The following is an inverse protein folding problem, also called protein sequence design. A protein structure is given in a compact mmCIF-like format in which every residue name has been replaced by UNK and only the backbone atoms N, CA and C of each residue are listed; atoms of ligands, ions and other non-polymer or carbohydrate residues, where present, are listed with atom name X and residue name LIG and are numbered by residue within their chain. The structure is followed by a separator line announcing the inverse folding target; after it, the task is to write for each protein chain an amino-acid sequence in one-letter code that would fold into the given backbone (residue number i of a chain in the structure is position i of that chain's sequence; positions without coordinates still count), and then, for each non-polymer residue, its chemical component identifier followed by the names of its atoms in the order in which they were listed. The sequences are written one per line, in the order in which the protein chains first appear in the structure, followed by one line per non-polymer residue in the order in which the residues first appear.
data_IF_680641761700
#
_entry.id   IF_680641761700
#
_cell.length_a   1.000
_cell.length_b   1.000
_cell.length_c   1.000
_cell.angle_alpha   90.00
_cell.angle_beta   90.00
_cell.angle_gamma   90.00
#
_symmetry.space_group_name_H-M   'P 1'
#
loop_
_entity.id
_entity.type
_entity.pdbx_description
1 polymer ?
#
# COMPACT_ATOMS: atom_id res chain seq x y z
N UNK A 1 3.62 -0.26 -21.36
CA UNK A 1 5.07 -0.02 -21.32
C UNK A 1 6.19 -1.02 -21.63
N UNK A 2 7.11 -0.60 -22.32
CA UNK A 2 8.03 -1.44 -22.84
C UNK A 2 8.87 -2.28 -21.61
N UNK A 3 9.34 -3.82 -21.60
CA UNK A 3 9.85 -4.29 -20.84
C UNK A 3 11.29 -3.58 -20.28
N UNK A 4 12.10 -3.19 -20.93
CA UNK A 4 13.28 -1.95 -20.67
C UNK A 4 13.26 -1.17 -19.82
N UNK A 5 11.44 -0.51 -19.83
CA UNK A 5 11.37 0.58 -19.30
C UNK A 5 11.01 0.40 -17.44
N UNK A 6 10.37 -0.80 -17.42
CA UNK A 6 9.62 -1.67 -16.73
C UNK A 6 10.76 -2.17 -15.50
N UNK A 7 11.91 -2.47 -16.15
CA UNK A 7 13.22 -2.93 -15.46
C UNK A 7 13.82 -1.51 -15.11
N UNK A 8 13.89 -0.49 -15.63
CA UNK A 8 14.26 0.18 -15.28
C UNK A 8 13.66 1.15 -14.06
N UNK A 9 12.33 1.40 -13.96
CA UNK A 9 11.36 2.22 -13.12
C UNK A 9 12.00 1.19 -11.56
N UNK A 10 12.01 -0.58 -11.37
CA UNK A 10 12.13 -1.13 -10.57
C UNK A 10 13.40 -0.94 -10.06
N UNK A 11 14.75 -1.01 -10.75
CA UNK A 11 15.68 -0.64 -10.37
C UNK A 11 15.77 0.60 -9.88
N UNK A 12 15.52 2.03 -10.24
CA UNK A 12 15.85 3.47 -9.97
C UNK A 12 14.16 3.82 -8.71
N UNK A 13 13.35 2.77 -8.69
CA UNK A 13 12.45 3.12 -7.47
C UNK A 13 12.79 3.47 -6.50
N UNK A 14 12.67 4.33 -5.61
CA UNK A 14 12.01 4.44 -4.33
C UNK A 14 11.49 3.21 -3.69
N UNK A 15 12.23 2.73 -2.59
CA UNK A 15 11.71 1.08 -2.13
C UNK A 15 10.97 1.49 -0.65
N UNK A 16 9.77 0.94 -1.33
CA UNK A 16 8.37 1.60 -0.03
C UNK A 16 8.10 0.09 1.05
N UNK A 17 7.70 0.36 2.13
CA UNK A 17 6.78 -0.90 3.14
C UNK A 17 5.67 -0.20 3.05
N UNK A 18 4.82 -0.09 2.48
CA UNK A 18 3.43 0.32 2.72
C UNK A 18 2.15 -0.79 3.61
N UNK A 19 2.01 0.26 4.73
CA UNK A 19 1.17 -0.24 5.77
C UNK A 19 0.10 0.57 5.90
N UNK A 20 -0.70 -0.12 6.42
CA UNK A 20 -2.26 0.60 6.85
C UNK A 20 -2.09 0.07 8.46
N UNK A 21 -1.87 1.16 9.16
CA UNK A 21 -2.36 1.62 10.86
C UNK A 21 -3.68 1.67 11.16
N UNK A 22 -3.74 0.95 12.17
CA UNK A 22 -5.25 1.57 12.71
C UNK A 22 -5.28 2.06 14.72
N UNK A 23 -4.99 3.26 14.45
CA UNK A 23 -4.74 3.19 15.99
C UNK A 23 -6.20 4.45 16.83
N UNK A 24 -5.70 4.05 17.96
CA UNK A 24 -6.40 4.40 19.09
C UNK A 24 -5.78 5.85 19.72
N UNK A 25 -6.10 6.62 20.07
CA UNK A 25 -5.38 7.92 20.74
C UNK A 25 -5.94 8.02 21.75
N UNK A 26 -4.74 8.40 22.69
CA UNK A 26 -4.85 9.17 24.26
C UNK A 26 -5.29 10.43 24.20
N UNK A 27 -4.57 10.98 23.93
CA UNK A 27 -4.26 12.47 23.44
C UNK A 27 -3.86 12.22 22.16
N UNK A 28 -4.56 13.95 21.80
CA UNK A 28 -4.35 14.77 19.48
C UNK A 28 -3.50 14.02 19.44
N UNK A 29 -2.84 13.16 18.37
CA UNK A 29 -1.75 13.29 17.66
C UNK A 29 -1.53 13.56 16.12
N UNK A 30 -0.72 13.81 15.74
CA UNK A 30 -0.08 14.42 14.31
C UNK A 30 0.50 13.45 13.27
N UNK A 31 -0.01 13.55 12.44
CA UNK A 31 1.05 12.27 11.34
C UNK A 31 1.06 13.55 10.23
N UNK A 32 2.29 13.20 9.61
CA UNK A 32 2.69 14.11 8.12
C UNK A 32 3.78 12.97 7.51
N UNK A 33 3.19 13.11 5.84
CA UNK A 33 3.62 12.34 5.24
C UNK A 33 2.71 11.63 4.57
N UNK A 34 1.71 11.19 5.50
CA UNK A 34 0.51 9.54 5.09
C UNK A 34 -1.06 10.38 4.94
N UNK A 35 -1.72 9.55 4.75
CA UNK A 35 -3.21 9.88 4.97
C UNK A 35 -3.75 9.37 5.95
N UNK A 36 -4.47 10.31 6.24
CA UNK A 36 -4.77 10.28 7.36
C UNK A 36 -6.34 10.06 7.40
N UNK A 37 -7.18 9.24 8.17
CA UNK A 37 -8.99 9.22 8.28
C UNK A 37 -8.74 9.27 9.49
N UNK A 38 -9.59 10.56 10.62
CA UNK A 38 -10.27 10.63 11.65
C UNK A 38 -11.74 10.07 11.78
N UNK A 39 -11.75 8.63 12.79
CA UNK A 39 -12.95 8.98 13.21
C UNK A 39 -13.74 9.07 14.61
N UNK A 40 -14.51 9.09 15.10
CA UNK A 40 -15.02 9.45 16.39
C UNK A 40 -14.22 8.77 17.75
N UNK A 41 -13.94 9.60 18.82
CA UNK A 41 -13.26 9.07 20.15
C UNK A 41 -11.69 8.70 19.86
N UNK A 42 -10.99 9.13 18.84
CA UNK A 42 -9.84 8.89 18.81
C UNK A 42 -9.24 7.75 17.95
N UNK A 43 -10.11 7.37 17.59
CA UNK A 43 -9.96 6.11 16.40
C UNK A 43 -9.43 6.91 15.07
N UNK A 44 -8.22 6.76 14.44
CA UNK A 44 -7.67 7.22 13.43
C UNK A 44 -6.88 5.95 12.27
N UNK A 45 -7.19 6.08 11.63
CA UNK A 45 -6.58 4.91 9.91
C UNK A 45 -5.44 5.72 9.36
N UNK A 46 -4.55 5.31 9.17
CA UNK A 46 -3.20 6.03 8.63
C UNK A 46 -2.90 4.57 7.52
N UNK A 47 -2.95 5.39 6.64
CA UNK A 47 -1.68 4.23 5.06
C UNK A 47 -0.24 5.40 4.31
N UNK A 48 0.34 4.83 4.78
CA UNK A 48 1.71 5.17 4.34
C UNK A 48 2.87 4.09 4.60
N UNK A 49 4.05 5.17 4.13
CA UNK A 49 5.55 4.05 3.91
C UNK A 49 5.67 3.63 5.60
N UNK A 50 6.11 2.77 6.09
CA UNK A 50 6.33 2.02 7.27
C UNK A 50 7.61 3.32 8.09
N UNK A 51 8.56 3.62 6.94
CA UNK A 51 9.65 4.52 7.07
C UNK A 51 9.20 5.85 7.69
N UNK A 52 8.22 6.32 6.61
CA UNK A 52 7.69 7.56 7.57
C UNK A 52 6.80 7.85 8.67
N UNK A 53 6.11 6.50 8.96
CA UNK A 53 5.62 6.34 9.95
C UNK A 53 6.38 6.01 11.09
N UNK A 54 7.12 5.07 11.48
CA UNK A 54 7.51 4.68 12.61
C UNK A 54 8.18 5.41 13.56
N UNK A 55 9.06 6.38 12.75
CA UNK A 55 9.07 7.28 14.09
C UNK A 55 8.26 7.93 14.29
N UNK A 56 7.09 8.24 13.78
CA UNK A 56 6.45 9.07 14.41
C UNK A 56 5.21 8.36 15.08
N UNK A 57 5.05 7.13 15.24
CA UNK A 57 4.62 6.63 16.44
C UNK A 57 5.15 6.35 17.23
N UNK A 58 6.87 6.21 17.04
CA UNK A 58 7.46 6.57 18.35
C UNK A 58 7.64 7.54 19.00
N UNK A 59 8.06 8.63 18.54
CA UNK A 59 7.37 9.42 19.40
C UNK A 59 6.39 10.81 19.49
N UNK A 60 5.33 9.64 19.52
CA UNK A 60 4.08 10.30 20.14
C UNK A 60 3.66 8.88 20.86
N UNK A 61 4.13 7.71 21.24
CA UNK A 61 4.04 6.52 22.05
C UNK A 61 3.07 6.86 23.31
N UNK A 62 3.30 8.16 24.11
CA UNK A 62 2.44 8.29 24.78
C UNK A 62 1.35 8.88 24.98
N UNK A 63 0.69 9.39 23.56
CA UNK A 63 -0.70 9.89 22.94
C UNK A 63 -1.72 8.75 22.43
N UNK A 64 -0.72 7.65 22.31
CA UNK A 64 -1.35 6.22 22.01
C UNK A 64 -1.86 5.67 22.53
N UNK A 65 -3.37 4.65 22.60
CA UNK A 65 -3.56 4.02 23.52
C UNK A 65 -3.14 2.61 23.00
N UNK A 66 -3.33 2.27 21.69
CA UNK A 66 -2.75 1.09 20.93
C UNK A 66 -2.80 1.48 19.78
N UNK A 67 -2.23 0.75 18.88
CA UNK A 67 -2.24 0.34 17.19
C UNK A 67 -2.12 -1.08 16.79
N UNK A 68 -2.48 -0.72 15.68
CA UNK A 68 -1.88 -2.64 14.69
C UNK A 68 -1.32 -2.05 13.28
N UNK A 69 -0.42 -2.62 13.09
CA UNK A 69 -0.03 -2.66 11.96
C UNK A 69 0.19 -3.48 11.01
N UNK A 70 -0.78 -3.18 9.45
CA UNK A 70 -0.78 -4.19 8.50
C UNK A 70 -0.24 -3.98 7.46
N UNK A 71 0.38 -5.08 6.65
CA UNK A 71 1.67 -4.99 5.72
C UNK A 71 1.56 -5.97 4.48
N UNK A 72 1.37 -5.85 3.43
CA UNK A 72 1.66 -7.04 2.32
C UNK A 72 2.90 -7.20 2.15
N UNK A 73 3.45 -5.90 2.10
CA UNK A 73 5.17 -6.40 1.24
C UNK A 73 5.89 -5.52 1.98
N UNK A 74 7.65 -5.43 1.53
CA UNK A 74 8.50 -4.85 2.28
C UNK A 74 9.48 -4.64 0.96
N UNK A 75 10.24 -2.94 1.49
CA UNK A 75 11.03 -2.80 0.40
C UNK A 75 10.76 -2.81 -1.12
N UNK A 76 9.07 -2.56 -1.26
CA UNK A 76 8.89 -3.46 -2.57
C UNK A 76 9.05 -1.58 -3.80
N UNK A 77 9.58 -2.06 -5.33
CA UNK A 77 10.00 -0.88 -5.96
C UNK A 77 8.72 -0.28 -6.55
N UNK A 78 7.62 -1.70 -7.16
CA UNK A 78 6.59 -0.68 -7.45
C UNK A 78 4.87 -1.70 -7.43
N UNK A 79 3.85 -0.57 -7.60
CA UNK A 79 2.70 -1.43 -6.74
C UNK A 79 2.28 -2.23 -7.85
N UNK A 80 0.89 -2.92 -7.05
CA UNK A 80 0.06 -3.66 -7.97
C UNK A 80 -0.63 -3.30 -9.07
N UNK A 81 -1.01 -3.91 -10.22
CA UNK A 81 -2.37 -2.88 -10.88
C UNK A 81 -3.15 -2.86 -10.14
N UNK A 82 -4.26 -1.46 -10.51
CA UNK A 82 -5.58 -1.60 -10.11
C UNK A 82 -6.10 -2.15 -11.19
N UNK A 83 -7.23 -2.79 -10.34
CA UNK A 83 -8.19 -4.25 -10.95
C UNK A 83 -9.68 -3.18 -11.20
N UNK A 84 -9.79 -2.11 -10.42
CA UNK A 84 -11.25 -2.22 -10.17
C UNK A 84 -11.88 -1.46 -11.16
N UNK A 85 -11.58 -1.57 -12.62
CA UNK A 85 -12.49 -0.56 -13.69
C UNK A 85 -11.88 -1.25 -14.86
N UNK A 86 -11.11 -2.52 -14.65
CA UNK A 86 -10.46 -3.08 -15.65
C UNK A 86 -12.11 -3.80 -16.33
N UNK A 87 -11.84 -4.17 -17.71
CA UNK A 87 -13.02 -4.71 -18.14
C UNK A 87 -12.54 -6.33 -18.82
N UNK A 88 -12.17 -6.69 -17.73
CA UNK A 88 -11.76 -8.03 -17.92
C UNK A 88 -12.12 -9.25 -16.58
N UNK A 89 -12.09 -10.19 -16.35
CA UNK A 89 -12.45 -10.93 -15.15
C UNK A 89 -10.69 -11.56 -14.87
N UNK A 90 -10.85 -10.25 -13.36
CA UNK A 90 -9.57 -11.22 -12.96
C UNK A 90 -9.83 -11.78 -11.50
N UNK A 91 -9.28 -13.14 -11.69
CA UNK A 91 -9.85 -13.65 -10.19
C UNK A 91 -9.02 -13.97 -9.30
N UNK A 92 -9.52 -14.05 -8.45
CA UNK A 92 -8.69 -14.46 -6.88
C UNK A 92 -7.86 -14.63 -7.12
N UNK A 93 -6.65 -14.50 -6.55
CA UNK A 93 -4.69 -14.92 -6.47
C UNK A 93 -4.03 -14.72 -7.66
N UNK A 94 -4.45 -13.75 -8.75
CA UNK A 94 -3.66 -13.32 -9.69
C UNK A 94 -2.76 -12.19 -9.29
N UNK A 95 -1.85 -12.19 -9.36
CA UNK A 95 -0.53 -11.04 -9.17
C UNK A 95 -0.27 -10.06 -10.35
N UNK A 96 -0.53 -9.10 -10.73
CA UNK A 96 -0.78 -8.58 -11.44
C UNK A 96 0.41 -7.12 -11.20
N UNK A 97 1.66 -6.61 -11.85
CA UNK A 97 2.61 -5.45 -11.62
C UNK A 97 1.63 -4.29 -12.23
N UNK A 98 2.19 -3.50 -11.83
CA UNK A 98 1.73 -1.74 -12.45
C UNK A 98 2.24 -2.08 -13.50
N UNK A 99 1.87 -1.29 -14.61
CA UNK A 99 2.14 -1.19 -15.96
C UNK A 99 1.80 -2.24 -16.95
N UNK A 100 1.29 -3.50 -16.24
CA UNK A 100 0.85 -4.28 -17.77
C UNK A 100 -0.72 -4.01 -18.19
N UNK A 101 -0.78 -4.27 -19.30
CA UNK A 101 -2.01 -3.89 -20.28
C UNK A 101 -2.45 -5.46 -20.23
N UNK A 102 -4.14 -5.22 -20.07
CA UNK A 102 -4.74 -6.39 -20.27
C UNK A 102 -5.96 -5.90 -20.74
N UNK A 103 -5.43 -6.74 -21.98
CA UNK A 103 -7.02 -6.64 -23.39
C UNK A 103 -8.40 -6.53 -22.39
N UNK A 104 -9.31 -5.65 -23.06
CA UNK A 104 -11.19 -6.12 -22.53
C UNK A 104 -11.61 -7.57 -22.98
N UNK A 105 -12.33 -7.80 -22.21
CA UNK A 105 -12.85 -9.37 -22.32
C UNK A 105 -11.30 -10.57 -21.67
N UNK A 106 -10.67 -10.33 -21.26
CA UNK A 106 -9.30 -11.37 -21.35
C UNK A 106 -9.65 -11.69 -19.74
N UNK A 107 -9.30 -13.11 -19.66
CA UNK A 107 -9.79 -13.66 -18.40
C UNK A 107 -8.18 -14.01 -18.00
N UNK A 108 -8.32 -13.83 -16.74
CA UNK A 108 -6.90 -14.13 -15.98
C UNK A 108 -6.76 -15.09 -14.65
N UNK A 109 -6.72 -15.97 -14.73
CA UNK A 109 -6.70 -17.23 -13.99
C UNK A 109 -6.13 -17.28 -12.27
N UNK A 110 -6.51 -17.87 -11.41
CA UNK A 110 -6.30 -17.92 -10.25
C UNK A 110 -5.25 -18.50 -10.50
N UNK A 111 -3.91 -17.81 -9.50
CA UNK A 111 -2.36 -18.13 -9.72
C UNK A 111 -1.22 -17.29 -10.32
N UNK A 112 -2.34 -16.80 -11.57
CA UNK A 112 -1.42 -16.06 -12.98
C UNK A 112 -0.45 -15.18 -12.34
N UNK A 113 0.74 -15.63 -12.47
CA UNK A 113 1.39 -13.90 -12.34
C UNK A 113 1.66 -12.65 -13.54
N UNK A 114 1.66 -11.60 -13.49
CA UNK A 114 1.79 -10.86 -14.86
C UNK A 114 3.06 -10.42 -14.18
N UNK A 115 4.30 -10.33 -14.37
CA UNK A 115 5.16 -9.15 -13.86
C UNK A 115 5.59 -8.19 -14.86
#
# INVERSE_FOLDING_TARGET
MEALEIIERIRTAEKKTPVQVVLQEKEPCAFAGVEVFRGGSGLCILFGDWKVLAPQLAAQKERIAAYHVENGCANSALSLLDLKELHARIEPGAIIREGVTIGDNAVIMMGAILN
#
